data_IF_054299217398
#
_entry.id   IF_054299217398
#
_cell.length_a   1.000
_cell.length_b   1.000
_cell.length_c   1.000
_cell.angle_alpha   90.00
_cell.angle_beta   90.00
_cell.angle_gamma   90.00
#
_symmetry.space_group_name_H-M   'P 1'
#
loop_
_entity.id
_entity.type
_entity.pdbx_description
1 polymer ?
#
# COMPACT_ATOMS: atom_id res chain seq x y z
N UNK A 1 48.23 31.99 28.75
CA UNK A 1 47.19 31.17 28.01
C UNK A 1 46.30 31.83 27.48
N UNK A 2 46.52 31.65 25.92
CA UNK A 2 45.72 31.89 24.55
C UNK A 2 44.44 31.22 23.81
N UNK A 3 43.21 32.05 24.56
CA UNK A 3 42.45 31.36 22.68
C UNK A 3 42.47 32.86 21.89
N UNK A 4 42.35 32.30 20.45
CA UNK A 4 41.35 32.65 20.26
C UNK A 4 41.12 31.90 18.12
N UNK A 5 40.18 31.49 18.36
CA UNK A 5 39.30 31.66 17.13
C UNK A 5 39.68 30.57 15.58
N UNK A 6 39.61 30.33 14.72
CA UNK A 6 38.71 30.71 13.59
C UNK A 6 38.17 29.02 13.20
N UNK A 7 37.38 28.94 11.89
CA UNK A 7 36.23 29.99 11.18
C UNK A 7 34.87 28.99 10.84
N UNK A 8 33.73 29.72 10.26
CA UNK A 8 32.90 29.28 9.60
C UNK A 8 32.81 29.51 8.25
N UNK A 9 32.76 28.78 7.41
CA UNK A 9 32.64 28.78 6.15
C UNK A 9 31.25 28.43 5.54
N UNK A 10 30.31 28.85 5.23
CA UNK A 10 29.21 28.93 3.92
C UNK A 10 29.09 28.57 2.70
N UNK A 11 28.93 28.04 1.83
CA UNK A 11 29.17 28.09 0.64
C UNK A 11 27.65 27.90 -0.06
N UNK A 12 26.98 29.26 -0.07
CA UNK A 12 25.76 29.37 -0.90
C UNK A 12 26.01 29.42 -1.97
N UNK A 13 25.05 28.90 -2.97
CA UNK A 13 23.98 28.81 -4.56
C UNK A 13 25.11 30.24 -5.17
N UNK A 14 25.12 30.11 -6.16
CA UNK A 14 24.94 30.46 -7.61
C UNK A 14 25.76 30.78 -8.65
N UNK A 15 25.16 30.47 -10.17
CA UNK A 15 25.64 29.57 -11.03
C UNK A 15 26.70 30.49 -12.64
N UNK A 16 26.58 29.21 -13.26
CA UNK A 16 26.89 29.82 -14.75
C UNK A 16 28.86 29.77 -15.63
N UNK A 17 28.69 29.01 -16.40
CA UNK A 17 29.75 28.76 -17.48
C UNK A 17 31.58 28.69 -17.13
N UNK A 18 32.31 28.16 -16.74
CA UNK A 18 33.15 27.63 -17.47
C UNK A 18 33.82 26.78 -17.47
N UNK A 19 33.81 26.37 -18.87
CA UNK A 19 33.92 25.00 -20.00
C UNK A 19 35.38 24.77 -19.06
N UNK A 20 35.40 23.43 -18.84
CA UNK A 20 36.72 22.77 -18.42
C UNK A 20 37.31 21.78 -19.09
N UNK A 21 38.34 21.56 -20.09
CA UNK A 21 38.98 20.87 -21.59
C UNK A 21 38.76 19.46 -21.06
N UNK A 22 38.17 18.73 -22.22
CA UNK A 22 38.14 17.18 -22.17
C UNK A 22 39.82 16.76 -22.23
N UNK A 23 40.50 17.27 -21.09
CA UNK A 23 42.10 16.68 -21.34
C UNK A 23 42.49 16.38 -19.90
N UNK A 24 41.95 16.05 -19.02
CA UNK A 24 42.74 15.60 -18.06
C UNK A 24 42.26 14.82 -16.63
N UNK A 25 41.30 13.60 -17.70
CA UNK A 25 40.68 12.12 -16.84
C UNK A 25 41.35 11.15 -17.50
N UNK A 26 42.76 11.14 -17.49
CA UNK A 26 43.93 9.43 -18.01
C UNK A 26 44.16 9.77 -16.09
N UNK A 27 43.99 9.48 -15.32
CA UNK A 27 44.44 8.58 -14.27
C UNK A 27 43.71 8.24 -13.05
N UNK A 28 43.62 7.27 -12.27
CA UNK A 28 42.78 6.71 -11.12
C UNK A 28 42.45 7.97 -9.92
N UNK A 29 41.64 8.17 -9.55
CA UNK A 29 41.37 8.06 -8.41
C UNK A 29 39.75 9.21 -7.84
N UNK A 30 38.48 8.15 -8.57
CA UNK A 30 37.09 8.47 -7.83
C UNK A 30 36.98 8.47 -6.54
N UNK A 31 37.11 9.34 -6.13
CA UNK A 31 36.69 9.35 -4.69
C UNK A 31 35.48 9.36 -4.40
N UNK A 32 35.08 8.42 -4.04
CA UNK A 32 33.43 7.42 -3.73
C UNK A 32 33.79 8.10 -2.25
N UNK A 33 33.33 9.81 -1.72
CA UNK A 33 32.40 10.20 -0.92
C UNK A 33 31.53 9.02 -0.71
N UNK A 34 31.16 7.67 0.25
CA UNK A 34 30.29 7.46 1.11
C UNK A 34 29.48 8.31 1.89
N UNK A 35 28.68 8.74 1.71
CA UNK A 35 27.96 9.84 2.45
C UNK A 35 27.31 8.74 3.71
N UNK A 36 27.89 9.06 4.97
CA UNK A 36 27.51 8.42 6.54
C UNK A 36 25.94 8.29 6.21
N UNK A 37 25.09 8.73 5.67
CA UNK A 37 23.77 8.41 5.54
C UNK A 37 23.16 6.74 4.85
N UNK A 38 24.07 6.14 4.26
CA UNK A 38 23.90 5.23 3.70
C UNK A 38 24.76 3.69 4.30
N UNK A 39 25.28 3.99 5.43
CA UNK A 39 25.90 2.94 6.57
C UNK A 39 25.78 3.22 7.93
N UNK A 40 25.10 2.50 8.87
CA UNK A 40 25.53 2.51 10.44
C UNK A 40 26.56 1.64 10.89
N UNK A 41 27.55 2.28 11.83
CA UNK A 41 28.47 1.53 12.10
C UNK A 41 27.73 0.99 13.30
N UNK A 42 27.49 -0.80 13.29
CA UNK A 42 26.40 -1.16 14.00
C UNK A 42 27.70 -2.71 14.93
N UNK A 43 27.59 -2.75 16.01
CA UNK A 43 27.87 -3.97 16.52
C UNK A 43 27.54 -4.86 16.49
N UNK A 44 27.54 -5.71 16.03
CA UNK A 44 26.99 -7.38 15.41
C UNK A 44 28.15 -8.61 16.49
N UNK A 45 27.03 -9.80 16.60
CA UNK A 45 27.74 -10.78 17.12
C UNK A 45 27.47 -12.11 16.32
N UNK A 46 28.19 -12.15 15.01
CA UNK A 46 27.76 -13.41 14.30
C UNK A 46 27.49 -14.95 14.61
N UNK A 47 26.14 -15.30 15.05
CA UNK A 47 25.98 -16.41 14.80
C UNK A 47 26.35 -17.78 13.61
N UNK A 48 25.81 -18.87 13.80
CA UNK A 48 26.26 -19.89 12.97
C UNK A 48 25.45 -19.16 11.49
N UNK A 49 24.79 -19.00 11.57
CA UNK A 49 23.50 -18.51 10.33
C UNK A 49 23.81 -17.08 9.56
N UNK A 50 24.99 -16.20 10.63
CA UNK A 50 25.99 -15.42 9.90
C UNK A 50 27.07 -15.47 8.65
N UNK A 51 26.48 -16.01 7.50
CA UNK A 51 27.28 -16.43 6.48
C UNK A 51 27.88 -15.19 5.48
N UNK A 52 28.79 -15.52 4.55
CA UNK A 52 29.55 -14.42 3.52
C UNK A 52 28.71 -14.93 2.57
N UNK A 53 28.00 -13.53 1.81
CA UNK A 53 27.62 -13.72 0.41
C UNK A 53 29.27 -13.42 -0.29
N UNK A 54 30.01 -14.09 -1.15
CA UNK A 54 31.11 -14.17 -1.86
C UNK A 54 32.11 -13.36 -1.64
N UNK A 55 33.12 -13.56 -1.21
CA UNK A 55 34.61 -13.06 -1.49
C UNK A 55 34.77 -12.56 -2.90
N UNK A 56 34.94 -11.08 -2.83
CA UNK A 56 35.48 -10.99 -3.70
C UNK A 56 37.11 -11.09 -4.34
N UNK A 57 37.60 -11.20 -4.55
CA UNK A 57 39.63 -11.40 -4.64
C UNK A 57 40.00 -10.23 -4.50
N UNK A 58 41.04 -9.63 -3.51
CA UNK A 58 41.63 -8.48 -2.72
C UNK A 58 40.99 -7.26 -2.89
N UNK A 59 39.63 -6.87 -2.42
CA UNK A 59 40.22 -5.72 -1.75
C UNK A 59 40.47 -5.38 -0.57
N UNK A 60 41.11 -3.90 -1.04
CA UNK A 60 42.21 -3.56 -0.25
C UNK A 60 42.14 -2.63 0.60
N UNK A 61 40.85 -2.19 0.73
CA UNK A 61 40.19 -1.51 2.09
C UNK A 61 39.04 -1.49 2.21
N UNK A 62 38.21 -1.21 3.62
CA UNK A 62 37.35 -0.78 4.49
C UNK A 62 36.21 -0.47 3.32
N UNK A 63 37.09 1.56 2.82
CA UNK A 63 35.88 1.25 2.19
C UNK A 63 35.27 0.95 0.56
N UNK A 64 36.36 0.39 -0.23
CA UNK A 64 35.93 -0.92 -1.24
C UNK A 64 35.17 -1.88 -0.60
N UNK A 65 35.61 -2.46 0.39
CA UNK A 65 34.63 -3.53 1.15
C UNK A 65 32.77 -2.83 1.19
N UNK A 66 32.71 -1.93 1.96
CA UNK A 66 32.04 -1.30 1.76
C UNK A 66 30.33 -0.96 0.34
N UNK A 67 31.73 -0.02 -0.22
CA UNK A 67 31.05 0.56 -1.77
C UNK A 67 30.89 -0.73 -2.63
N UNK A 68 31.36 -2.25 -2.55
CA UNK A 68 30.78 -3.39 -3.54
C UNK A 68 29.36 -3.81 -2.32
N UNK A 69 29.45 -3.44 -0.99
CA UNK A 69 28.12 -3.91 -0.62
C UNK A 69 27.17 -3.09 -0.76
N UNK A 70 27.18 -2.05 -0.96
CA UNK A 70 26.35 -1.32 -1.89
C UNK A 70 25.48 -1.17 -3.20
N UNK A 71 26.91 -2.02 -3.62
CA UNK A 71 26.21 -2.46 -5.47
C UNK A 71 25.85 -3.71 -5.15
N UNK A 72 25.90 -4.44 -4.17
CA UNK A 72 25.39 -6.05 -4.28
C UNK A 72 23.58 -5.82 -3.57
N UNK A 73 22.83 -6.08 -4.45
CA UNK A 73 21.65 -5.84 -3.58
C UNK A 73 21.37 -7.14 -2.70
N UNK A 74 21.98 -8.20 -2.08
CA UNK A 74 21.68 -9.26 -1.25
C UNK A 74 22.53 -8.51 -0.08
N UNK A 75 23.47 -8.11 -0.31
CA UNK A 75 24.38 -7.81 0.73
C UNK A 75 23.47 -6.43 1.85
N UNK A 76 23.09 -6.99 3.05
CA UNK A 76 22.63 -6.18 3.82
C UNK A 76 24.14 -5.33 5.02
N UNK A 77 24.70 -5.78 5.08
CA UNK A 77 25.98 -4.83 5.35
C UNK A 77 27.71 -5.63 5.16
N UNK A 78 28.70 -4.69 5.65
CA UNK A 78 30.21 -5.57 5.42
C UNK A 78 30.88 -4.80 7.10
N UNK A 79 31.77 -6.04 7.23
CA UNK A 79 32.71 -6.09 7.93
C UNK A 79 34.69 -5.99 7.03
N UNK A 80 35.43 -4.84 8.05
CA UNK A 80 36.87 -5.23 7.27
C UNK A 80 37.50 -5.33 8.22
N UNK A 81 38.51 -6.58 8.17
CA UNK A 81 39.40 -6.40 9.33
C UNK A 81 40.71 -7.58 8.63
N UNK A 82 41.15 -6.59 7.77
CA UNK A 82 42.26 -6.87 7.02
C UNK A 82 42.33 -7.92 5.65
N UNK A 83 40.69 -8.35 5.50
CA UNK A 83 39.96 -8.79 4.52
C UNK A 83 38.85 -8.62 4.78
N UNK A 84 37.47 -8.54 3.10
CA UNK A 84 36.45 -8.23 3.19
C UNK A 84 35.09 -9.40 3.35
N UNK A 85 34.44 -9.04 4.23
CA UNK A 85 33.14 -10.04 4.58
C UNK A 85 32.05 -9.47 4.16
N UNK A 86 31.31 -9.55 3.28
CA UNK A 86 29.68 -9.01 3.34
C UNK A 86 28.90 -10.14 4.30
N UNK A 87 27.37 -9.30 4.50
CA UNK A 87 26.83 -9.90 5.58
C UNK A 87 25.23 -9.99 5.04
N UNK A 88 24.54 -10.85 5.57
CA UNK A 88 23.30 -11.56 5.19
C UNK A 88 22.53 -10.62 6.40
N UNK A 89 21.26 -10.82 6.15
CA UNK A 89 20.34 -10.45 7.35
C UNK A 89 20.23 -11.08 8.67
N UNK A 90 20.78 -12.39 8.43
CA UNK A 90 20.51 -13.31 10.15
C UNK A 90 21.76 -12.28 10.69
N UNK A 91 22.82 -12.24 10.16
CA UNK A 91 23.94 -11.15 10.92
C UNK A 91 23.97 -9.75 12.10
N UNK A 92 22.29 -9.00 11.41
CA UNK A 92 21.96 -7.85 12.24
C UNK A 92 20.06 -8.37 12.47
N UNK A 93 19.97 -9.34 12.85
CA UNK A 93 18.56 -10.15 13.86
C UNK A 93 19.41 -9.56 15.34
N UNK A 94 18.23 -9.24 16.38
CA UNK A 94 18.34 -9.10 17.04
C UNK A 94 18.37 -9.80 18.52
N UNK A 95 19.65 -10.68 18.64
CA UNK A 95 20.08 -11.33 19.72
C UNK A 95 20.98 -10.50 20.73
N UNK A 96 20.65 -9.90 21.83
CA UNK A 96 22.02 -9.18 22.85
C UNK A 96 22.75 -10.52 22.55
N UNK A 97 24.11 -9.48 22.52
CA UNK A 97 25.31 -10.22 22.52
C UNK A 97 25.61 -11.13 24.31
N UNK A 98 24.81 -12.01 25.02
CA UNK A 98 24.90 -12.53 26.23
C UNK A 98 25.61 -13.22 26.68
N UNK A 99 26.55 -13.63 25.52
CA UNK A 99 27.74 -15.03 25.88
C UNK A 99 28.76 -15.00 24.98
N UNK A 100 29.00 -14.49 24.09
CA UNK A 100 30.10 -14.40 23.03
C UNK A 100 31.11 -13.17 23.46
N UNK A 101 32.31 -13.43 23.09
CA UNK A 101 33.08 -12.13 23.79
C UNK A 101 33.64 -11.51 22.58
N UNK A 102 33.30 -11.13 21.61
CA UNK A 102 33.51 -9.96 20.14
C UNK A 102 32.81 -9.56 19.95
N UNK A 103 32.41 -7.93 19.70
CA UNK A 103 31.79 -7.67 19.05
C UNK A 103 32.22 -7.58 17.74
N UNK A 104 31.81 -7.55 16.71
CA UNK A 104 32.50 -7.36 15.71
C UNK A 104 31.74 -6.31 15.05
N UNK A 105 32.90 -5.00 14.43
CA UNK A 105 31.96 -3.88 13.65
C UNK A 105 31.29 -3.82 12.53
N UNK A 106 30.46 -3.88 12.28
CA UNK A 106 30.00 -3.98 10.85
C UNK A 106 29.53 -2.72 10.57
N UNK A 107 29.20 -2.60 8.96
CA UNK A 107 28.60 -1.46 8.27
C UNK A 107 27.19 -2.17 7.61
N UNK A 108 26.05 -1.48 8.48
CA UNK A 108 24.76 -1.83 8.01
C UNK A 108 24.63 -1.12 6.76
N UNK A 109 24.25 -1.86 5.58
CA UNK A 109 23.63 -0.37 4.79
C UNK A 109 22.21 -0.11 4.52
N UNK A 110 22.08 0.87 5.22
CA UNK A 110 20.55 1.26 5.37
C UNK A 110 20.14 0.94 3.75
N UNK A 111 18.95 0.15 3.61
CA UNK A 111 18.21 0.42 2.61
C UNK A 111 17.69 1.33 2.22
N UNK A 112 17.83 1.90 0.96
CA UNK A 112 17.42 2.37 -0.12
C UNK A 112 15.97 2.51 -0.16
N UNK A 113 14.63 3.11 0.41
CA UNK A 113 13.63 2.86 0.67
C UNK A 113 12.78 2.77 -1.12
N UNK A 114 12.51 2.38 -1.58
CA UNK A 114 12.29 2.56 -3.10
C UNK A 114 10.45 3.32 -2.88
N UNK A 115 9.79 4.06 -4.38
CA UNK A 115 8.56 4.59 -4.22
C UNK A 115 8.58 4.94 -3.06
N UNK A 116 9.64 6.27 -2.77
CA UNK A 116 9.17 7.26 -1.82
C UNK A 116 9.02 6.98 -0.75
N UNK A 117 9.02 5.73 -0.05
CA UNK A 117 9.33 5.42 1.24
C UNK A 117 10.26 5.69 2.07
N UNK A 118 10.38 6.32 3.39
CA UNK A 118 10.88 7.05 4.33
C UNK A 118 11.79 5.81 5.02
N UNK A 119 13.58 5.99 5.04
CA UNK A 119 13.80 5.19 6.30
C UNK A 119 13.74 5.91 7.86
N UNK A 120 13.28 4.57 8.90
CA UNK A 120 13.40 5.12 10.07
C UNK A 120 14.66 4.70 10.29
N UNK A 121 15.62 5.47 11.49
CA UNK A 121 16.20 5.03 11.87
C UNK A 121 16.60 4.29 13.11
N UNK A 122 15.17 4.61 13.83
CA UNK A 122 15.12 3.80 15.17
C UNK A 122 14.58 2.35 15.03
N UNK A 123 13.78 1.72 13.48
CA UNK A 123 13.36 0.57 13.72
C UNK A 123 14.00 -0.30 12.90
N UNK A 124 15.17 0.65 12.09
CA UNK A 124 15.98 0.05 10.85
C UNK A 124 14.74 -0.26 9.57
N UNK A 125 13.89 -0.16 9.35
CA UNK A 125 12.85 -0.41 8.64
C UNK A 125 12.14 0.57 7.82
N UNK A 126 12.00 0.66 6.80
CA UNK A 126 11.26 1.35 5.43
C UNK A 126 10.01 1.56 6.01
N UNK A 127 9.28 2.72 6.04
CA UNK A 127 7.81 3.38 6.25
C UNK A 127 7.65 3.82 4.94
N UNK A 128 6.70 2.72 4.52
CA UNK A 128 5.93 2.76 2.95
C UNK A 128 4.94 4.05 2.85
N UNK A 129 4.57 4.38 1.84
CA UNK A 129 3.45 5.65 1.75
C UNK A 129 2.45 5.00 0.33
N UNK A 130 1.51 5.71 0.34
CA UNK A 130 0.67 6.23 -1.37
C UNK A 130 0.48 4.43 -1.63
N UNK A 131 0.64 3.75 -0.68
CA UNK A 131 -0.24 1.67 -1.00
C UNK A 131 0.91 0.64 -1.07
N UNK A 132 2.24 1.82 -0.74
CA UNK A 132 3.60 1.14 -1.57
C UNK A 132 3.85 -0.55 0.20
N UNK A 133 4.42 -1.66 0.03
CA UNK A 133 4.49 -2.34 0.88
C UNK A 133 5.82 -3.18 1.22
N UNK A 134 6.05 -4.42 1.69
CA UNK A 134 7.51 -4.73 1.37
C UNK A 134 8.31 -4.21 2.52
N UNK A 135 9.98 -4.79 2.63
CA UNK A 135 10.79 -4.36 3.34
C UNK A 135 11.62 -3.00 3.40
N UNK A 136 11.40 -2.80 1.84
CA UNK A 136 11.57 -1.36 1.13
C UNK A 136 11.01 -0.49 0.04
N UNK A 137 9.54 -0.89 0.57
CA UNK A 137 8.29 -0.59 -0.43
C UNK A 137 8.86 -0.73 -2.04
N UNK A 138 8.76 -2.15 -2.24
CA UNK A 138 9.35 -2.73 -3.56
C UNK A 138 8.16 -2.68 -4.39
N UNK A 139 6.97 -2.96 -3.85
CA UNK A 139 5.58 -3.82 -4.24
C UNK A 139 4.55 -2.79 -3.82
N UNK A 140 3.55 -3.16 -4.83
CA UNK A 140 2.06 -2.38 -4.19
C UNK A 140 1.29 -3.40 -3.20
N UNK A 141 0.42 -2.92 -2.10
CA UNK A 141 -0.38 -4.17 -1.66
C UNK A 141 -1.33 -4.35 -2.73
N UNK A 142 -1.96 -5.38 -2.40
CA UNK A 142 -3.35 -6.46 -3.01
C UNK A 142 -3.87 -5.84 -2.09
N UNK A 143 -4.31 -5.41 -0.95
CA UNK A 143 -5.71 -4.90 -0.33
C UNK A 143 -5.17 -4.11 0.87
N UNK A 144 -6.57 -3.31 1.31
CA UNK A 144 -6.35 -2.59 2.71
C UNK A 144 -5.99 -3.59 3.91
N UNK A 145 -6.10 -4.48 3.70
CA UNK A 145 -5.93 -5.35 4.55
C UNK A 145 -3.95 -5.37 4.85
N UNK A 146 -3.67 -5.73 4.23
CA UNK A 146 -2.52 -5.92 3.66
C UNK A 146 -1.51 -4.61 3.99
N UNK A 147 -2.07 -3.40 3.42
CA UNK A 147 -1.66 -2.21 4.71
C UNK A 147 -1.49 -1.77 5.73
N UNK A 148 -2.39 -2.18 6.85
CA UNK A 148 -2.87 -2.82 8.17
C UNK A 148 -1.34 -3.38 8.45
N UNK A 149 -1.22 -4.93 8.25
CA UNK A 149 -0.12 -5.40 8.52
C UNK A 149 0.61 -5.11 7.90
N UNK A 150 1.31 -4.48 6.94
CA UNK A 150 2.64 -3.68 7.15
C UNK A 150 3.33 -2.43 7.52
N UNK A 151 1.93 -2.24 8.72
CA UNK A 151 1.99 -1.13 9.62
C UNK A 151 1.78 0.37 9.33
N UNK A 152 1.27 0.29 8.54
CA UNK A 152 0.28 1.93 7.85
C UNK A 152 -0.69 1.83 9.12
N UNK A 153 -0.46 3.24 9.47
CA UNK A 153 -1.14 3.64 11.10
C UNK A 153 -2.64 4.20 10.44
N UNK A 154 -3.38 3.91 11.95
CA UNK A 154 -4.76 3.93 11.83
C UNK A 154 -5.01 5.67 11.14
N UNK A 155 -5.49 5.70 9.79
CA UNK A 155 -6.20 7.07 9.09
C UNK A 155 -7.10 6.54 8.24
N UNK A 156 -7.78 7.38 7.60
CA UNK A 156 -8.36 7.22 6.07
C UNK A 156 -7.29 7.80 5.05
N UNK A 157 -7.38 6.60 4.16
CA UNK A 157 -6.18 6.72 3.34
C UNK A 157 -6.78 6.22 1.81
N UNK A 158 -6.14 7.36 0.63
CA UNK A 158 -6.26 7.06 -0.80
C UNK A 158 -5.06 6.92 -1.44
N UNK A 159 -5.29 5.51 -1.79
CA UNK A 159 -3.82 4.83 -1.94
C UNK A 159 -4.09 3.77 -3.54
N UNK A 160 -2.69 3.89 -3.89
CA UNK A 160 -2.95 2.51 -5.36
C UNK A 160 -2.40 1.10 -5.02
N UNK A 161 -3.47 0.30 -5.41
CA UNK A 161 -3.40 -0.84 -4.87
C UNK A 161 -3.41 -1.55 -6.15
N UNK A 162 -2.50 -3.10 -6.46
CA UNK A 162 -2.83 -3.96 -7.62
C UNK A 162 -3.56 -4.97 -7.11
N UNK A 163 -4.89 -4.56 -6.94
CA UNK A 163 -6.03 -5.86 -7.10
C UNK A 163 -5.77 -7.13 -7.25
N UNK A 164 -5.66 -7.07 -8.77
CA UNK A 164 -5.59 -8.15 -9.62
C UNK A 164 -4.34 -8.69 -8.96
N UNK A 165 -3.25 -8.26 -8.24
CA UNK A 165 -1.87 -8.96 -8.36
C UNK A 165 -1.21 -9.19 -10.43
N UNK A 166 -1.19 -8.21 -11.27
CA UNK A 166 -1.01 -8.28 -11.86
C UNK A 166 0.73 -7.94 -11.86
N UNK A 167 1.12 -8.36 -13.23
CA UNK A 167 2.59 -7.69 -13.81
C UNK A 167 2.83 -7.44 -15.04
N UNK A 168 2.73 -6.30 -15.61
CA UNK A 168 3.17 -5.35 -14.92
C UNK A 168 1.92 -4.62 -14.11
N UNK A 169 2.10 -3.98 -13.23
CA UNK A 169 0.96 -3.88 -12.04
C UNK A 169 -0.02 -2.40 -12.69
N UNK A 170 -1.07 -2.99 -12.64
CA UNK A 170 -2.69 -1.72 -13.09
C UNK A 170 -2.93 -1.27 -11.80
N UNK A 171 -2.49 -0.20 -11.12
CA UNK A 171 -2.74 0.40 -10.09
C UNK A 171 -4.27 1.29 -10.20
N UNK A 172 -5.13 0.69 -9.04
CA UNK A 172 -6.53 1.31 -8.87
C UNK A 172 -6.94 2.44 -7.51
N UNK A 173 -7.05 3.36 -7.77
CA UNK A 173 -7.02 3.82 -6.83
C UNK A 173 -8.27 3.58 -6.01
N UNK A 174 -7.95 3.16 -4.39
CA UNK A 174 -8.83 2.13 -3.15
C UNK A 174 -8.93 3.19 -2.15
N UNK A 175 -10.19 3.43 -1.75
CA UNK A 175 -10.25 4.28 -0.70
C UNK A 175 -10.15 3.47 0.66
N UNK A 176 -9.38 3.63 1.47
CA UNK A 176 -9.21 2.68 3.10
C UNK A 176 -9.91 3.44 3.92
N UNK A 177 -10.12 3.16 5.39
CA UNK A 177 -10.05 3.07 6.74
C UNK A 177 -9.45 2.25 7.17
N UNK A 178 -8.32 2.74 8.02
CA UNK A 178 -7.25 1.57 9.03
C UNK A 178 -7.85 2.17 10.24
N UNK A 179 -8.30 1.06 10.94
CA UNK A 179 -8.71 1.61 12.74
C UNK A 179 -7.53 1.02 13.77
N UNK A 180 -7.78 1.60 15.00
CA UNK A 180 -6.92 1.43 15.96
C UNK A 180 -7.09 -0.11 16.19
N UNK A 181 -8.34 -0.94 16.63
CA UNK A 181 -8.97 -2.24 16.78
C UNK A 181 -8.34 -3.05 15.79
N UNK A 182 -7.61 -2.95 14.90
CA UNK A 182 -7.32 -3.45 13.48
C UNK A 182 -8.84 -3.97 12.71
N UNK A 183 -9.75 -2.74 12.64
CA UNK A 183 -10.69 -2.84 11.86
C UNK A 183 -10.10 -2.35 10.53
N UNK A 184 -10.47 -3.07 9.58
CA UNK A 184 -10.06 -1.95 8.03
C UNK A 184 -11.48 -2.12 7.22
N UNK A 185 -11.36 -1.01 6.83
CA UNK A 185 -13.02 -1.09 5.81
C UNK A 185 -12.23 -0.08 4.25
N UNK A 186 -12.66 -1.03 3.63
CA UNK A 186 -12.57 -0.35 1.93
C UNK A 186 -13.76 0.05 1.16
N UNK A 187 -13.80 1.38 0.76
CA UNK A 187 -15.09 1.99 0.16
C UNK A 187 -15.35 1.63 -1.41
N UNK A 188 -16.56 0.47 -1.22
CA UNK A 188 -16.77 0.25 -2.54
C UNK A 188 -18.20 1.53 -3.10
N UNK A 189 -18.39 1.98 -2.77
CA UNK A 189 -19.37 3.48 -2.44
C UNK A 189 -19.20 4.23 -1.85
N UNK A 190 -19.02 5.78 -1.66
CA UNK A 190 -19.10 6.93 -0.99
C UNK A 190 -20.15 7.66 -1.46
N UNK A 191 -20.70 8.52 -0.53
CA UNK A 191 -21.36 9.75 -1.49
C UNK A 191 -21.47 10.51 0.40
N UNK A 192 -21.79 11.90 -0.28
CA UNK A 192 -22.18 12.87 1.13
C UNK A 192 -23.44 13.62 0.39
N UNK A 193 -24.12 12.71 -0.44
CA UNK A 193 -25.69 13.54 -1.20
C UNK A 193 -25.73 14.56 -1.48
N UNK A 194 -24.52 14.72 -1.93
CA UNK A 194 -24.37 16.10 -2.61
C UNK A 194 -23.89 16.19 -3.86
N UNK A 195 -23.50 15.06 -4.45
CA UNK A 195 -23.09 14.83 -6.19
C UNK A 195 -24.01 14.09 -6.64
N UNK A 196 -24.30 14.44 -7.82
CA UNK A 196 -25.22 12.84 -8.50
C UNK A 196 -24.07 12.47 -8.94
N UNK A 197 -24.73 11.38 -8.42
CA UNK A 197 -24.47 9.72 -8.89
C UNK A 197 -25.35 9.06 -10.19
N UNK A 198 -25.08 9.22 -11.25
CA UNK A 198 -25.74 9.08 -12.87
C UNK A 198 -24.87 9.05 -13.86
N UNK A 199 -24.31 7.84 -13.56
CA UNK A 199 -23.24 7.73 -14.60
C UNK A 199 -23.44 6.51 -15.51
N UNK A 200 -22.64 6.52 -16.69
CA UNK A 200 -22.74 5.01 -17.65
C UNK A 200 -22.64 4.06 -17.26
N UNK A 201 -22.70 2.99 -17.82
CA UNK A 201 -22.14 1.45 -17.31
C UNK A 201 -21.01 1.27 -17.42
N UNK A 202 -20.34 2.35 -18.70
CA UNK A 202 -18.75 1.88 -18.51
C UNK A 202 -18.03 3.03 -17.42
N UNK A 203 -18.91 3.65 -17.21
CA UNK A 203 -18.04 4.29 -15.73
C UNK A 203 -18.50 3.34 -14.13
N UNK A 204 -19.64 2.87 -14.22
CA UNK A 204 -20.09 1.78 -13.23
C UNK A 204 -19.15 0.48 -13.11
N UNK A 205 -18.86 0.29 -14.34
CA UNK A 205 -17.89 -0.96 -14.85
C UNK A 205 -16.53 -0.62 -13.88
N UNK A 206 -15.80 0.23 -14.60
CA UNK A 206 -14.63 0.75 -14.32
C UNK A 206 -14.22 1.45 -13.25
N UNK A 207 -15.37 2.46 -12.27
CA UNK A 207 -15.07 3.09 -11.32
C UNK A 207 -14.86 4.91 -11.63
N UNK A 208 -15.42 5.46 -10.86
CA UNK A 208 -15.36 6.55 -11.21
C UNK A 208 -15.01 7.57 -9.53
N UNK A 209 -14.55 8.40 -9.46
CA UNK A 209 -14.24 9.59 -8.26
C UNK A 209 -14.23 11.12 -8.35
N UNK A 210 -15.29 11.35 -8.07
CA UNK A 210 -15.88 13.19 -7.90
C UNK A 210 -15.18 13.56 -6.58
N UNK A 211 -14.29 12.69 -5.76
CA UNK A 211 -13.70 13.60 -4.47
C UNK A 211 -13.70 12.72 -3.38
N UNK A 212 -12.96 12.74 -2.32
CA UNK A 212 -12.85 12.02 -1.58
C UNK A 212 -14.21 11.97 -0.20
N UNK A 213 -15.07 12.23 -0.68
CA UNK A 213 -16.40 11.70 -0.14
C UNK A 213 -17.61 11.27 -1.28
N UNK A 214 -16.93 11.46 -2.40
CA UNK A 214 -17.94 11.23 -3.40
C UNK A 214 -17.17 10.27 -4.31
N UNK A 215 -17.42 8.76 -4.70
CA UNK A 215 -17.03 7.79 -5.50
C UNK A 215 -17.61 6.43 -5.31
N UNK A 216 -17.14 5.77 -6.70
CA UNK A 216 -17.80 4.70 -7.01
C UNK A 216 -16.70 3.82 -7.07
N UNK A 217 -16.14 2.30 -6.74
CA UNK A 217 -14.73 1.72 -6.87
C UNK A 217 -14.77 1.01 -8.16
N UNK A 218 -15.88 0.99 -9.12
CA UNK A 218 -16.02 -0.31 -10.15
C UNK A 218 -16.11 -1.60 -9.73
N UNK A 219 -17.35 -1.82 -10.71
CA UNK A 219 -18.52 -3.32 -10.25
C UNK A 219 -17.23 -4.33 -10.94
N UNK A 220 -16.53 -4.12 -11.52
CA UNK A 220 -15.51 -5.24 -11.92
C UNK A 220 -14.19 -5.43 -10.87
N UNK A 221 -13.91 -4.22 -10.35
CA UNK A 221 -13.11 -4.04 -8.64
C UNK A 221 -13.77 -4.94 -7.60
N UNK A 222 -14.90 -4.76 -7.64
CA UNK A 222 -15.87 -5.23 -6.35
C UNK A 222 -16.15 -6.80 -6.42
N UNK A 223 -16.08 -7.14 -8.07
CA UNK A 223 -16.08 -8.26 -8.03
C UNK A 223 -14.47 -9.14 -7.59
N UNK A 224 -13.69 -8.44 -7.82
CA UNK A 224 -12.43 -9.07 -8.13
C UNK A 224 -12.09 -8.57 -6.34
N UNK A 225 -12.59 -8.07 -5.96
CA UNK A 225 -12.50 -8.08 -4.08
C UNK A 225 -12.82 -9.42 -3.76
N UNK A 226 -14.31 -9.09 -4.48
CA UNK A 226 -15.22 -10.17 -3.20
C UNK A 226 -14.88 -12.03 -3.53
N UNK A 227 -14.36 -11.75 -4.58
CA UNK A 227 -13.84 -13.07 -4.87
C UNK A 227 -12.51 -14.21 -3.87
N UNK A 228 -11.96 -13.15 -3.44
CA UNK A 228 -10.79 -12.88 -2.42
C UNK A 228 -11.54 -13.09 -1.09
N UNK A 229 -10.21 -13.73 -0.11
CA UNK A 229 -10.59 -14.22 0.96
C UNK A 229 -10.52 -13.06 2.20
N UNK A 230 -10.33 -11.93 1.93
CA UNK A 230 -9.91 -10.67 2.51
C UNK A 230 -11.55 -10.31 2.61
N UNK A 231 -12.72 -10.58 1.48
CA UNK A 231 -14.13 -9.77 1.36
C UNK A 231 -14.63 -10.61 1.85
N UNK A 232 -15.48 -11.33 2.65
CA UNK A 232 -16.60 -11.85 3.00
C UNK A 232 -17.22 -11.74 3.95
N UNK A 233 -17.25 -10.22 4.20
CA UNK A 233 -18.31 -9.15 4.66
C UNK A 233 -18.60 -7.85 3.86
N UNK A 234 -19.78 -7.47 3.83
CA UNK A 234 -20.30 -6.10 3.24
C UNK A 234 -21.00 -5.34 4.65
N UNK A 235 -20.65 -3.84 4.59
CA UNK A 235 -21.63 -3.20 5.78
C UNK A 235 -22.06 -1.92 4.83
N UNK A 236 -23.03 -1.39 4.62
CA UNK A 236 -24.04 -0.06 4.45
C UNK A 236 -24.01 0.66 5.92
N UNK A 237 -23.61 1.98 5.93
CA UNK A 237 -24.15 2.86 7.10
C UNK A 237 -24.21 4.14 6.68
N UNK A 238 -25.65 4.58 6.60
CA UNK A 238 -26.25 5.60 6.52
C UNK A 238 -25.88 6.74 7.84
N UNK A 239 -25.07 7.60 7.48
CA UNK A 239 -25.76 9.13 8.08
C UNK A 239 -26.51 10.22 8.21
N UNK A 240 -27.48 10.46 8.80
CA UNK A 240 -28.30 10.95 8.72
C UNK A 240 -27.97 12.65 9.68
N UNK A 241 -27.74 13.62 8.91
CA UNK A 241 -27.36 14.57 9.47
C UNK A 241 -28.90 15.85 9.97
N UNK A 242 -28.80 16.26 11.57
CA UNK A 242 -29.38 16.85 11.70
C UNK A 242 -28.96 18.27 12.21
N UNK A 243 -29.94 19.26 12.45
CA UNK A 243 -29.45 20.64 13.29
C UNK A 243 -29.10 20.41 15.09
N UNK A 244 -29.80 19.28 15.87
CA UNK A 244 -29.55 18.89 16.65
C UNK A 244 -28.36 17.44 17.36
N UNK A 245 -28.31 16.90 16.01
CA UNK A 245 -27.47 14.93 16.43
C UNK A 245 -27.39 14.65 14.92
N UNK A 246 -26.41 14.19 14.68
CA UNK A 246 -26.30 13.33 13.67
C UNK A 246 -26.55 12.09 14.21
N UNK A 247 -27.23 11.05 13.15
CA UNK A 247 -27.54 9.71 13.87
C UNK A 247 -27.08 8.38 12.35
N UNK A 248 -26.35 7.29 13.30
CA UNK A 248 -25.86 6.60 12.28
C UNK A 248 -26.66 5.38 12.63
N UNK A 249 -26.62 4.75 11.04
CA UNK A 249 -27.36 3.52 10.67
C UNK A 249 -26.35 2.66 10.28
N UNK A 250 -26.31 1.25 10.32
CA UNK A 250 -25.21 0.33 9.99
C UNK A 250 -26.07 -0.69 10.08
N UNK A 251 -26.20 -1.48 9.06
CA UNK A 251 -26.30 -2.92 8.47
C UNK A 251 -24.87 -3.87 7.74
N UNK A 252 -24.94 -4.63 8.62
CA UNK A 252 -23.69 -5.62 8.32
C UNK A 252 -24.10 -7.21 7.59
N UNK A 253 -23.74 -7.63 6.23
CA UNK A 253 -23.98 -8.64 6.00
C UNK A 253 -22.81 -9.57 5.70
N UNK A 254 -23.06 -11.18 5.62
CA UNK A 254 -22.04 -11.92 5.49
C UNK A 254 -22.40 -12.49 4.22
N UNK A 255 -21.18 -13.29 3.85
CA UNK A 255 -20.91 -13.94 2.28
C UNK A 255 -21.65 -12.95 0.75
N UNK A 256 -21.25 -11.73 1.43
CA UNK A 256 -21.25 -11.17 0.20
C UNK A 256 -19.97 -11.52 -1.11
N UNK A 257 -20.89 -11.71 -1.95
CA UNK A 257 -20.31 -12.14 -3.40
C UNK A 257 -20.80 -11.29 -4.35
N UNK A 258 -20.46 -10.50 -5.23
CA UNK A 258 -20.71 -9.81 -6.79
C UNK A 258 -19.99 -10.33 -7.48
N UNK A 259 -20.45 -11.10 -8.79
CA UNK A 259 -20.19 -11.58 -9.83
C UNK A 259 -19.98 -10.52 -11.01
N UNK A 260 -19.07 -11.07 -12.39
CA UNK A 260 -18.90 -10.48 -13.38
C UNK A 260 -19.36 -9.90 -14.55
N UNK A 261 -19.03 -9.27 -15.20
CA UNK A 261 -20.19 -9.02 -16.09
C UNK A 261 -20.55 -9.69 -16.92
N UNK A 262 -19.89 -11.26 -17.30
CA UNK A 262 -21.27 -12.16 -17.47
C UNK A 262 -22.49 -12.56 -16.66
N UNK A 263 -22.22 -12.58 -15.62
CA UNK A 263 -23.55 -12.47 -14.61
C UNK A 263 -23.92 -11.12 -14.67
N UNK A 264 -23.73 -9.76 -15.10
CA UNK A 264 -24.52 -8.96 -15.56
C UNK A 264 -24.26 -8.27 -13.89
N UNK A 265 -23.21 -8.64 -13.54
CA UNK A 265 -22.60 -7.97 -11.52
C UNK A 265 -24.01 -8.06 -10.88
N UNK A 266 -24.62 -9.32 -10.97
CA UNK A 266 -25.50 -9.94 -9.56
C UNK A 266 -24.89 -9.71 -8.26
N UNK A 267 -25.66 -9.81 -7.03
CA UNK A 267 -24.32 -10.05 -5.86
C UNK A 267 -25.53 -10.77 -4.86
N UNK A 268 -24.74 -11.36 -4.05
CA UNK A 268 -25.73 -11.92 -2.87
C UNK A 268 -24.94 -12.12 -1.64
N UNK A 269 -25.95 -11.92 -0.40
CA UNK A 269 -25.68 -11.51 0.75
C UNK A 269 -26.45 -12.85 1.84
N UNK A 270 -25.95 -13.03 2.68
CA UNK A 270 -26.90 -13.84 3.96
C UNK A 270 -27.36 -12.76 4.92
N UNK A 271 -29.07 -13.27 4.78
CA UNK A 271 -30.22 -12.23 5.04
C UNK A 271 -30.73 -13.22 6.40
N UNK A 272 -30.94 -12.46 7.24
CA UNK A 272 -30.84 -11.19 7.51
C UNK A 272 -29.46 -10.24 7.77
N UNK A 273 -29.44 -9.60 7.76
CA UNK A 273 -27.67 -8.43 8.41
C UNK A 273 -27.42 -8.94 9.77
N UNK A 274 -26.26 -9.91 9.82
CA UNK A 274 -25.94 -10.08 10.79
C UNK A 274 -25.27 -9.05 12.58
N UNK A 275 -25.55 -7.66 11.61
CA UNK A 275 -25.37 -6.65 12.70
C UNK A 275 -26.01 -5.59 12.44
N UNK A 276 -27.33 -4.99 13.12
CA UNK A 276 -28.08 -3.73 12.69
C UNK A 276 -27.39 -2.67 14.11
N UNK A 277 -26.76 -1.41 13.51
CA UNK A 277 -26.80 -0.45 14.79
C UNK A 277 -28.48 0.94 14.22
N UNK A 278 -29.55 0.62 15.33
CA UNK A 278 -30.36 0.93 15.61
C UNK A 278 -29.67 2.72 15.96
N UNK A 279 -29.52 3.84 14.93
CA UNK A 279 -29.87 5.07 14.86
C UNK A 279 -31.66 4.71 15.25
N UNK A 280 -32.33 5.67 16.35
CA UNK A 280 -33.54 6.06 16.75
C UNK A 280 -33.89 6.29 15.33
N UNK A 281 -34.90 5.85 14.44
CA UNK A 281 -35.96 6.95 13.31
C UNK A 281 -36.94 6.78 14.22
N UNK A 282 -37.67 6.66 15.26
CA UNK A 282 -38.80 6.29 16.36
C UNK A 282 -39.16 5.09 15.16
N UNK A 283 -40.74 4.53 15.39
CA UNK A 283 -41.17 3.01 15.35
C UNK A 283 -42.03 3.29 14.10
N UNK A 284 -42.08 4.09 12.76
CA UNK A 284 -42.65 3.97 11.92
C UNK A 284 -41.38 3.33 10.75
N UNK A 285 -40.08 3.62 11.19
CA UNK A 285 -38.77 3.40 9.95
C UNK A 285 -37.77 2.47 10.72
N UNK A 286 -38.28 1.10 10.03
CA UNK A 286 -37.26 -0.38 9.91
C UNK A 286 -36.50 -0.25 8.77
N UNK A 287 -35.29 0.47 9.19
CA UNK A 287 -34.35 -0.09 7.74
C UNK A 287 -33.42 -1.49 8.44
N UNK A 288 -34.18 -2.74 8.22
CA UNK A 288 -33.75 -3.56 8.77
C UNK A 288 -33.07 -4.62 7.98
N UNK A 289 -33.62 -4.56 6.53
CA UNK A 289 -33.04 -5.07 5.29
C UNK A 289 -33.00 -3.71 4.19
N UNK A 290 -31.25 -3.92 3.55
CA UNK A 290 -31.32 -3.37 2.20
C UNK A 290 -30.69 -3.90 1.04
N UNK A 291 -30.01 -4.75 1.28
CA UNK A 291 -29.54 -5.79 0.37
C UNK A 291 -30.67 -6.84 -0.46
N UNK A 292 -31.27 -7.51 0.91
CA UNK A 292 -31.88 -8.73 0.61
C UNK A 292 -33.14 -8.75 -0.52
N UNK A 293 -33.42 -7.37 -0.34
CA UNK A 293 -34.71 -7.64 -1.87
C UNK A 293 -34.08 -7.31 -3.28
N UNK A 294 -32.93 -6.97 -3.16
CA UNK A 294 -32.24 -6.50 -4.64
C UNK A 294 -31.09 -7.82 -4.76
N UNK A 295 -31.32 -9.08 -4.28
CA UNK A 295 -30.18 -10.38 -4.21
C UNK A 295 -30.24 -10.40 -6.12
N UNK A 296 -29.37 -10.90 -6.62
CA UNK A 296 -29.66 -11.53 -8.03
C UNK A 296 -30.31 -11.17 -9.55
N UNK A 297 -30.71 -9.54 -8.58
CA UNK A 297 -31.30 -8.87 -9.89
C UNK A 297 -29.94 -7.99 -10.59
N UNK A 298 -29.64 -8.42 -12.10
CA UNK A 298 -28.41 -7.75 -12.58
C UNK A 298 -28.20 -6.30 -12.46
N UNK A 299 -27.47 -5.80 -12.57
CA UNK A 299 -27.19 -4.31 -12.20
C UNK A 299 -27.46 -3.62 -13.57
N UNK A 300 -27.76 -2.11 -13.47
CA UNK A 300 -28.19 -1.55 -14.46
C UNK A 300 -27.94 0.35 -14.08
N UNK A 301 -27.60 0.62 -15.15
CA UNK A 301 -28.01 1.96 -15.36
C UNK A 301 -29.05 2.70 -16.60
N UNK A 302 -28.44 3.96 -16.66
CA UNK A 302 -29.61 4.49 -17.42
C UNK A 302 -29.37 4.87 -18.69
N UNK A 303 -27.99 4.08 -19.60
CA UNK A 303 -27.82 4.11 -20.55
C UNK A 303 -27.38 2.20 -21.32
N UNK A 304 -27.50 1.23 -19.73
CA UNK A 304 -27.67 -0.32 -19.69
C UNK A 304 -28.78 -0.90 -18.76
N UNK A 305 -30.01 -0.88 -19.41
CA UNK A 305 -31.18 -1.60 -18.55
C UNK A 305 -31.08 -3.10 -18.69
N UNK A 306 -30.33 -4.28 -17.26
CA UNK A 306 -30.10 -5.07 -17.62
C UNK A 306 -31.32 -6.32 -17.17
N UNK A 307 -32.55 -5.51 -16.38
CA UNK A 307 -33.86 -5.90 -15.61
C UNK A 307 -34.69 -6.67 -16.83
N UNK A 308 -34.86 -5.88 -18.28
CA UNK A 308 -36.11 -6.51 -19.30
C UNK A 308 -35.12 -7.29 -19.94
N UNK A 309 -34.11 -7.02 -20.55
CA UNK A 309 -32.83 -8.68 -20.63
C UNK A 309 -33.02 -9.54 -20.79
N UNK A 310 -33.28 -10.14 -19.41
CA UNK A 310 -33.54 -10.95 -18.96
C UNK A 310 -34.99 -11.68 -18.86
N UNK A 311 -36.09 -11.04 -19.17
CA UNK A 311 -37.26 -11.38 -19.60
C UNK A 311 -37.45 -11.78 -21.09
N UNK A 312 -36.90 -11.13 -21.86
CA UNK A 312 -36.51 -11.54 -23.45
C UNK A 312 -36.46 -13.33 -23.66
N UNK A 313 -35.07 -13.19 -22.73
CA UNK A 313 -34.74 -14.73 -22.87
C UNK A 313 -35.67 -16.12 -22.45
N UNK A 314 -36.59 -15.86 -21.94
CA UNK A 314 -37.82 -16.74 -21.86
C UNK A 314 -38.75 -16.33 -22.28
N UNK A 315 -39.00 -15.33 -23.27
CA UNK A 315 -40.09 -14.75 -23.95
C UNK A 315 -40.20 -14.89 -25.33
N UNK A 316 -40.09 -16.02 -26.06
CA UNK A 316 -40.14 -16.10 -27.60
C UNK A 316 -41.59 -16.28 -27.81
N UNK A 317 -42.31 -15.08 -27.74
CA UNK A 317 -43.66 -14.88 -27.99
C UNK A 317 -43.92 -13.89 -29.04
N UNK A 318 -43.76 -14.14 -30.43
CA UNK A 318 -44.14 -13.46 -31.41
C UNK A 318 -45.20 -12.21 -31.03
N UNK A 319 -45.23 -10.98 -30.81
CA UNK A 319 -46.00 -10.17 -31.33
C UNK A 319 -46.45 -10.23 -32.90
N UNK A 320 -47.81 -10.59 -32.96
CA UNK A 320 -48.23 -10.68 -34.09
C UNK A 320 -48.69 -9.14 -34.28
N UNK A 321 -48.90 -8.36 -35.28
CA UNK A 321 -49.95 -6.95 -35.52
C UNK A 321 -51.10 -7.52 -35.76
N UNK A 322 -52.22 -7.02 -34.92
CA UNK A 322 -53.54 -6.78 -35.41
C UNK A 322 -53.83 -5.46 -34.72
#
# INVERSE_FOLDING_TARGET
MNVPARWVVLLSILPWFLTIPISAFQNESTILVLSDEKFSKTPICPGSDCYFLKIAPLMRSRLECISACHRDSLCRGATYNGSCFQLNYACFASLPCRQQPIAVVAYEKHTTCLNGGKWNSTSRQCHCLGGWVGSICERMALSCRQLQESGYQPDFYSVQLNLRNETPARPITVYCTLSPDNSVLTYLFRSTGKEEHNHTWEEYSKGYVINDGNLWLGLDNMATLSASSDYGMVGVSVILRSARQDRTFSLIYTNFSIGDFQTQYRYTVTTPPVSVSSGDLGPSYTLTDIFGPSQNTPFSTSDEDNIYASTESLGGARKSNQ
#
